data_IF_875037031570
#
_entry.id   IF_875037031570
#
_cell.length_a   1.000
_cell.length_b   1.000
_cell.length_c   1.000
_cell.angle_alpha   90.00
_cell.angle_beta   90.00
_cell.angle_gamma   90.00
#
_symmetry.space_group_name_H-M   'P 1'
#
loop_
_entity.id
_entity.type
_entity.pdbx_description
1 polymer ?
#
# COMPACT_ATOMS: atom_id res chain seq x y z
N UNK A 1 21.54 -14.64 -60.92
CA UNK A 1 21.13 -15.21 -59.89
C UNK A 1 21.97 -14.84 -58.70
N UNK A 2 21.16 -13.76 -57.97
CA UNK A 2 22.11 -13.34 -56.89
C UNK A 2 21.77 -14.39 -55.75
N UNK A 3 23.13 -15.12 -54.91
CA UNK A 3 23.03 -15.96 -53.86
C UNK A 3 23.01 -14.92 -52.65
N UNK A 4 22.05 -14.37 -52.20
CA UNK A 4 22.01 -13.48 -50.88
C UNK A 4 22.84 -13.96 -50.14
N UNK A 5 23.97 -13.49 -49.15
CA UNK A 5 24.30 -14.35 -47.61
C UNK A 5 23.70 -14.80 -47.06
N UNK A 6 22.81 -15.84 -46.40
CA UNK A 6 21.64 -15.98 -45.10
C UNK A 6 23.07 -15.56 -44.13
N UNK A 7 23.00 -15.14 -43.23
CA UNK A 7 23.45 -14.54 -41.81
C UNK A 7 22.91 -15.67 -41.16
N UNK A 8 23.80 -16.42 -40.53
CA UNK A 8 23.02 -17.53 -39.66
C UNK A 8 22.46 -16.41 -38.21
N UNK A 9 21.35 -16.36 -38.03
CA UNK A 9 20.55 -15.27 -37.06
C UNK A 9 20.97 -15.82 -35.49
N UNK A 10 21.99 -15.13 -35.33
CA UNK A 10 22.50 -14.87 -33.48
C UNK A 10 21.50 -15.75 -33.02
N UNK A 11 21.72 -16.81 -32.03
CA UNK A 11 20.86 -17.42 -30.85
C UNK A 11 20.59 -15.86 -29.90
N UNK A 12 19.17 -15.95 -29.71
CA UNK A 12 19.21 -14.64 -28.78
C UNK A 12 18.97 -15.19 -27.64
N UNK A 13 20.24 -14.44 -26.83
CA UNK A 13 20.27 -14.74 -25.61
C UNK A 13 18.90 -15.39 -24.66
N UNK A 14 18.87 -16.39 -24.35
CA UNK A 14 17.51 -16.50 -23.46
C UNK A 14 17.33 -15.61 -22.70
N UNK A 15 16.27 -14.98 -22.20
CA UNK A 15 16.06 -13.78 -21.31
C UNK A 15 16.04 -14.31 -20.58
N UNK A 16 16.92 -14.64 -19.34
CA UNK A 16 17.22 -14.99 -18.46
C UNK A 16 16.41 -14.32 -17.29
N UNK A 17 14.99 -14.62 -16.87
CA UNK A 17 14.41 -13.56 -16.36
C UNK A 17 14.70 -12.95 -14.66
N UNK A 18 15.76 -13.48 -14.69
CA UNK A 18 16.44 -12.88 -13.25
C UNK A 18 16.66 -11.05 -13.56
N UNK A 19 15.88 -10.74 -12.95
CA UNK A 19 15.85 -8.90 -12.32
C UNK A 19 14.56 -8.58 -12.00
N UNK A 20 14.03 -9.55 -10.95
CA UNK A 20 12.76 -8.98 -10.17
C UNK A 20 12.45 -10.02 -9.14
N UNK A 21 12.97 -9.79 -7.60
CA UNK A 21 12.94 -10.68 -6.65
C UNK A 21 11.14 -11.05 -6.18
N UNK A 22 11.12 -11.81 -6.65
CA UNK A 22 9.47 -12.22 -6.31
C UNK A 22 9.27 -12.01 -4.77
N UNK A 23 10.19 -11.91 -4.01
CA UNK A 23 10.05 -11.22 -2.40
C UNK A 23 9.85 -9.72 -2.70
N UNK A 24 9.66 -8.77 -3.46
CA UNK A 24 8.61 -7.40 -3.77
C UNK A 24 7.73 -7.74 -3.80
N UNK A 25 6.76 -8.79 -4.10
CA UNK A 25 5.69 -8.84 -4.49
C UNK A 25 5.14 -9.50 -3.22
N UNK A 26 5.79 -10.55 -2.52
CA UNK A 26 5.40 -10.89 -1.55
C UNK A 26 5.32 -9.71 -0.39
N UNK A 27 6.06 -9.05 -0.37
CA UNK A 27 5.93 -7.82 1.04
C UNK A 27 4.94 -6.77 0.40
N UNK A 28 4.90 -6.79 -0.92
CA UNK A 28 3.66 -5.97 -1.35
C UNK A 28 2.26 -6.33 -0.76
N UNK A 29 2.04 -7.64 -1.44
CA UNK A 29 0.61 -8.30 -0.44
C UNK A 29 0.73 -8.13 0.78
N UNK A 30 1.83 -8.46 1.59
CA UNK A 30 1.77 -8.42 3.10
C UNK A 30 1.36 -7.21 3.62
N UNK A 31 1.72 -6.35 3.05
CA UNK A 31 1.86 -4.56 3.18
C UNK A 31 0.21 -4.13 2.56
N UNK A 32 -0.36 -4.41 1.88
CA UNK A 32 -1.96 -4.59 2.04
C UNK A 32 -2.72 -5.42 2.38
N UNK A 33 -2.26 -6.43 2.95
CA UNK A 33 -3.00 -7.51 3.89
C UNK A 33 -2.67 -6.47 5.19
N UNK A 34 -1.87 -5.87 5.79
CA UNK A 34 -1.75 -5.09 7.15
C UNK A 34 -2.30 -4.35 7.13
N UNK A 35 -2.44 -3.57 5.30
CA UNK A 35 -3.28 -2.13 5.60
C UNK A 35 -4.87 -2.58 5.54
N UNK A 36 -5.39 -3.51 4.72
CA UNK A 36 -6.75 -3.92 5.49
C UNK A 36 -6.84 -4.23 6.52
N UNK A 37 -6.35 -5.28 7.54
CA UNK A 37 -6.01 -5.42 8.92
C UNK A 37 -6.39 -4.45 9.95
N UNK A 38 -5.25 -2.96 9.50
CA UNK A 38 -5.55 -1.63 10.74
C UNK A 38 -6.81 -1.33 10.19
N UNK A 39 -7.28 -1.16 8.80
CA UNK A 39 -8.35 -0.52 8.26
C UNK A 39 -9.69 -0.94 8.85
N UNK A 40 -9.57 -2.55 9.26
CA UNK A 40 -10.95 -3.09 9.92
C UNK A 40 -10.88 -3.17 11.65
N UNK A 41 -9.52 -3.11 12.05
CA UNK A 41 -9.54 -2.71 13.79
C UNK A 41 -9.77 -1.20 13.90
N UNK A 42 -9.89 0.06 13.05
CA UNK A 42 -10.12 0.85 12.94
C UNK A 42 -12.22 1.07 13.27
N UNK A 43 -12.50 0.21 12.31
CA UNK A 43 -14.14 -0.12 12.33
C UNK A 43 -14.87 -0.60 13.76
N UNK A 44 -13.69 -1.71 14.39
CA UNK A 44 -14.31 -1.96 15.43
C UNK A 44 -13.79 -1.06 16.96
N UNK A 45 -12.84 -0.38 17.15
CA UNK A 45 -12.90 0.51 17.84
C UNK A 45 -13.81 1.80 17.89
N UNK A 46 -14.13 2.03 16.54
CA UNK A 46 -15.21 3.31 16.59
C UNK A 46 -16.16 2.89 17.08
N UNK A 47 -16.88 1.45 17.15
CA UNK A 47 -17.91 0.85 18.01
C UNK A 47 -18.04 0.69 19.07
N UNK A 48 -16.61 0.20 19.70
CA UNK A 48 -16.27 0.60 21.39
C UNK A 48 -16.09 1.83 22.00
N UNK A 49 -15.68 2.68 21.56
CA UNK A 49 -15.60 3.74 21.67
C UNK A 49 -17.18 4.76 21.95
N UNK A 50 -18.03 4.82 21.15
CA UNK A 50 -19.08 4.65 21.04
C UNK A 50 -19.65 3.98 21.97
N UNK A 51 -19.70 3.07 22.34
CA UNK A 51 -20.59 2.60 23.73
C UNK A 51 -20.38 3.02 25.03
N UNK A 52 -19.28 3.77 25.19
CA UNK A 52 -18.99 3.90 26.27
C UNK A 52 -18.86 5.88 26.10
N UNK A 53 -19.06 6.09 25.37
CA UNK A 53 -19.27 8.35 24.73
C UNK A 53 -20.90 8.26 24.67
N UNK A 54 -21.47 7.50 24.08
CA UNK A 54 -22.75 7.84 23.93
C UNK A 54 -23.96 8.59 25.06
N UNK A 55 -23.17 8.97 26.10
CA UNK A 55 -23.31 9.72 27.42
C UNK A 55 -23.09 11.34 27.12
N UNK A 56 -22.09 11.60 26.65
CA UNK A 56 -21.72 12.82 26.71
C UNK A 56 -21.73 13.79 25.33
N UNK A 57 -22.52 14.14 24.34
CA UNK A 57 -22.47 15.33 23.37
C UNK A 57 -21.22 15.40 22.25
N UNK A 58 -21.01 16.31 21.68
CA UNK A 58 -21.25 15.88 20.09
C UNK A 58 -19.95 15.69 18.99
N UNK A 59 -19.76 14.60 19.08
CA UNK A 59 -18.43 14.08 18.63
C UNK A 59 -18.86 13.59 17.07
N UNK A 60 -19.91 13.95 16.37
CA UNK A 60 -20.61 12.99 15.11
C UNK A 60 -19.63 13.20 13.82
N UNK A 61 -18.64 13.93 14.24
CA UNK A 61 -17.41 14.56 13.01
C UNK A 61 -16.46 13.25 13.10
N UNK A 62 -15.82 12.92 14.29
CA UNK A 62 -14.89 11.83 14.51
C UNK A 62 -15.41 10.63 13.74
N UNK A 63 -16.61 10.36 13.94
CA UNK A 63 -17.31 9.47 13.84
C UNK A 63 -17.05 8.99 12.25
N UNK A 64 -17.31 10.29 11.20
CA UNK A 64 -17.12 10.27 10.21
C UNK A 64 -15.70 9.98 9.30
N UNK A 65 -14.52 10.51 10.44
CA UNK A 65 -13.58 10.84 9.56
C UNK A 65 -12.98 9.57 10.32
N UNK A 66 -13.18 8.47 11.06
CA UNK A 66 -12.73 7.45 11.01
C UNK A 66 -13.17 6.12 10.46
N UNK A 67 -14.85 6.17 9.66
CA UNK A 67 -15.68 5.62 8.97
C UNK A 67 -14.72 5.89 7.44
N UNK A 68 -14.48 7.22 7.18
CA UNK A 68 -13.44 7.21 5.82
C UNK A 68 -12.31 7.04 5.76
N UNK A 69 -11.21 7.40 6.81
CA UNK A 69 -10.15 6.44 6.98
C UNK A 69 -10.04 4.84 6.84
N UNK A 70 -10.97 4.48 7.68
CA UNK A 70 -11.14 2.90 7.46
C UNK A 70 -11.22 2.02 6.33
N UNK A 71 -12.13 3.32 5.66
CA UNK A 71 -12.29 2.76 3.85
C UNK A 71 -11.59 3.13 3.08
N UNK A 72 -10.52 3.84 3.03
CA UNK A 72 -9.45 3.83 2.12
C UNK A 72 -8.15 2.95 2.45
N UNK A 73 -8.20 2.73 4.13
CA UNK A 73 -7.33 1.76 3.95
C UNK A 73 -7.72 0.17 3.55
N UNK A 74 -8.96 -0.18 3.84
CA UNK A 74 -9.31 -1.12 3.32
C UNK A 74 -9.30 -1.67 1.54
N UNK A 75 -9.43 -0.25 1.04
CA UNK A 75 -10.08 -0.21 -0.40
C UNK A 75 -8.56 0.01 -0.77
N UNK A 76 -7.49 0.52 -0.29
CA UNK A 76 -6.15 1.07 -0.66
C UNK A 76 -5.29 -0.03 -0.06
N UNK A 77 -5.82 -0.88 0.63
CA UNK A 77 -5.19 -2.00 1.01
C UNK A 77 -5.23 -3.29 0.18
N UNK A 78 -5.92 -3.26 -0.39
CA UNK A 78 -6.81 -4.94 -1.37
C UNK A 78 -6.43 -3.80 -2.99
N UNK A 79 -5.99 -2.72 -2.96
CA UNK A 79 -5.65 -2.53 -4.65
C UNK A 79 -4.08 -2.85 -4.45
N UNK A 80 -3.58 -2.63 -3.14
CA UNK A 80 -1.74 -2.74 -2.94
C UNK A 80 -1.79 -3.86 -3.07
N UNK A 81 -2.64 -5.16 -2.30
CA UNK A 81 -2.17 -6.55 -2.02
C UNK A 81 -2.38 -6.93 -3.90
N UNK A 82 -3.63 -7.35 -4.15
CA UNK A 82 -3.54 -7.27 -5.61
C UNK A 82 -3.09 -6.66 -6.82
N UNK A 83 -2.12 -5.77 -6.79
CA UNK A 83 -1.71 -4.52 -7.40
C UNK A 83 -2.09 -4.39 -8.53
N UNK A 84 -3.07 -3.51 -8.61
CA UNK A 84 -4.46 -2.95 -9.20
C UNK A 84 -4.02 -1.38 -8.67
N UNK A 85 -3.96 -0.53 -9.92
CA UNK A 85 -3.42 1.31 -9.27
C UNK A 85 -2.62 1.22 -8.67
N UNK A 86 -1.73 0.44 -7.66
CA UNK A 86 -0.84 0.91 -6.87
C UNK A 86 0.06 1.57 -6.41
N UNK A 87 0.10 2.74 -7.52
CA UNK A 87 0.35 4.26 -7.10
C UNK A 87 -0.45 4.94 -7.01
N UNK A 88 -2.04 4.84 -7.26
CA UNK A 88 -3.35 5.51 -6.84
C UNK A 88 -3.40 5.31 -5.14
N UNK A 89 -3.59 3.94 -4.96
CA UNK A 89 -3.49 3.33 -3.83
C UNK A 89 -2.16 3.70 -2.54
N UNK A 90 -1.37 3.96 -2.79
CA UNK A 90 -0.11 4.47 -2.01
C UNK A 90 -0.30 6.17 -2.06
N UNK A 91 -0.98 7.03 -3.57
CA UNK A 91 -1.01 8.29 -3.11
C UNK A 91 -2.04 8.42 -2.11
N UNK A 92 -3.30 7.73 -2.19
CA UNK A 92 -3.87 8.23 -1.30
C UNK A 92 -3.82 7.70 0.13
N UNK A 93 -3.20 6.65 0.55
CA UNK A 93 -1.96 6.45 2.08
C UNK A 93 -1.66 6.99 2.82
N UNK A 94 -0.56 7.61 1.94
CA UNK A 94 0.14 8.82 2.53
C UNK A 94 -0.21 10.05 3.49
N UNK A 95 -1.44 10.13 2.79
CA UNK A 95 -1.64 11.44 3.46
C UNK A 95 -2.28 10.72 5.23
N UNK A 96 -2.96 10.03 5.02
CA UNK A 96 -3.55 8.95 6.04
C UNK A 96 -2.24 8.48 7.45
N UNK A 97 -1.71 8.22 6.60
CA UNK A 97 -0.61 7.72 7.62
C UNK A 97 0.33 8.95 7.94
N UNK A 98 0.83 10.22 6.81
CA UNK A 98 1.03 11.37 7.79
C UNK A 98 -0.02 11.95 9.08
N UNK A 99 -1.52 11.85 8.34
CA UNK A 99 -2.18 12.30 9.94
C UNK A 99 -1.96 11.40 10.96
N UNK A 100 -1.93 9.99 11.15
CA UNK A 100 -1.57 9.35 12.09
C UNK A 100 -0.60 9.62 12.90
N UNK A 101 1.06 9.58 11.99
CA UNK A 101 2.20 10.01 12.56
C UNK A 101 1.77 11.81 13.53
N UNK A 102 1.31 12.53 12.77
CA UNK A 102 1.34 13.95 13.45
C UNK A 102 0.54 14.12 14.93
N UNK A 103 -0.82 13.33 14.25
CA UNK A 103 -1.61 13.33 15.56
C UNK A 103 -1.41 12.68 16.77
N UNK A 104 -0.61 11.02 16.48
CA UNK A 104 0.30 10.11 17.52
C UNK A 104 1.12 10.94 18.42
N UNK A 105 2.00 11.82 17.35
CA UNK A 105 3.17 12.40 18.26
C UNK A 105 2.49 13.28 18.88
N UNK A 106 1.15 14.25 18.53
CA UNK A 106 0.75 15.31 19.37
C UNK A 106 0.41 14.67 20.52
N UNK A 107 -0.52 13.33 20.47
CA UNK A 107 -1.30 13.34 21.74
C UNK A 107 -0.17 12.25 23.22
N UNK A 108 0.80 11.57 22.76
CA UNK A 108 1.43 10.87 23.06
C UNK A 108 3.30 10.82 22.98
N UNK A 109 3.05 11.76 22.01
CA UNK A 109 5.04 12.81 22.54
C UNK A 109 6.34 10.97 21.81
N UNK A 110 7.12 11.76 21.93
CA UNK A 110 8.36 10.99 21.22
C UNK A 110 8.70 9.89 22.31
N UNK A 111 7.75 9.11 22.43
CA UNK A 111 8.23 8.02 23.50
C UNK A 111 8.49 6.48 22.90
N UNK A 112 9.58 5.92 23.71
CA UNK A 112 10.15 4.90 22.47
C UNK A 112 9.02 3.56 22.76
N UNK A 113 7.95 3.66 23.90
CA UNK A 113 7.48 3.04 24.07
C UNK A 113 6.13 3.06 23.22
N UNK A 114 5.86 3.84 22.06
CA UNK A 114 4.81 4.47 21.22
C UNK A 114 4.57 3.15 20.28
N UNK A 115 3.89 1.99 20.67
CA UNK A 115 4.15 0.92 19.46
C UNK A 115 3.18 1.63 18.14
N UNK A 116 2.56 2.43 17.97
CA UNK A 116 1.26 3.03 17.04
C UNK A 116 2.63 4.35 16.25
N UNK A 117 3.43 4.70 16.64
CA UNK A 117 4.11 5.60 16.13
C UNK A 117 5.21 4.80 15.28
N UNK A 118 5.37 3.95 16.35
CA UNK A 118 6.62 3.09 15.24
C UNK A 118 6.00 2.48 13.99
N UNK A 119 5.00 1.36 14.00
CA UNK A 119 4.02 0.77 13.74
C UNK A 119 3.39 1.81 11.83
N UNK A 120 2.95 3.01 12.67
CA UNK A 120 2.88 4.12 11.56
C UNK A 120 3.79 5.18 10.24
N UNK A 121 4.74 4.86 11.30
CA UNK A 121 6.04 5.24 10.47
C UNK A 121 6.46 3.94 9.75
N UNK A 122 6.45 2.85 10.69
CA UNK A 122 7.00 1.72 9.33
C UNK A 122 6.71 1.75 8.09
N UNK A 123 4.67 1.43 7.92
CA UNK A 123 4.38 1.23 7.20
C UNK A 123 4.17 2.69 5.88
N UNK A 124 4.41 3.68 6.69
CA UNK A 124 4.72 5.03 5.31
C UNK A 124 6.29 4.73 4.95
N UNK A 125 7.32 4.01 5.32
CA UNK A 125 8.76 3.76 4.86
C UNK A 125 8.79 2.76 3.45
N UNK A 126 7.55 2.03 4.04
CA UNK A 126 7.24 1.02 2.89
C UNK A 126 6.45 1.67 1.68
N UNK A 127 5.17 2.55 2.14
CA UNK A 127 4.78 2.99 0.99
C UNK A 127 5.57 4.18 0.26
N UNK A 128 6.45 4.34 1.23
CA UNK A 128 7.33 5.45 0.23
C UNK A 128 8.28 4.56 -0.83
N UNK A 129 9.11 3.60 0.20
CA UNK A 129 9.70 2.73 -0.82
C UNK A 129 8.86 1.43 -1.97
N UNK A 130 7.88 1.36 -2.05
CA UNK A 130 6.98 0.62 -3.34
C UNK A 130 6.49 1.82 -4.05
N UNK A 131 6.17 3.18 -3.67
CA UNK A 131 6.24 4.05 -4.56
C UNK A 131 7.08 4.65 -5.63
N UNK A 132 8.86 4.80 -4.82
CA UNK A 132 9.72 4.83 -5.87
C UNK A 132 9.95 3.43 -6.75
N UNK A 133 10.18 2.03 -6.22
CA UNK A 133 10.54 0.95 -6.51
C UNK A 133 9.66 0.82 -7.67
N UNK A 134 7.92 0.70 -7.32
CA UNK A 134 6.88 0.66 -8.49
C UNK A 134 6.46 -0.82 -8.21
N UNK A 135 5.44 -0.96 -9.05
CA UNK A 135 4.35 -2.17 -8.09
C UNK A 135 5.12 -3.50 -8.44
N UNK A 136 6.50 -3.85 -8.52
CA UNK A 136 6.77 -5.14 -9.17
C UNK A 136 6.49 -5.61 -10.44
N UNK A 137 6.49 -6.55 -11.17
CA UNK A 137 6.36 -7.83 -12.50
C UNK A 137 5.31 -7.81 -12.29
N UNK A 138 4.37 -8.65 -11.17
CA UNK A 138 3.60 -9.29 -11.06
C UNK A 138 2.10 -8.17 -11.13
N UNK A 139 2.96 -6.85 -10.92
CA UNK A 139 1.21 -6.31 -10.54
C UNK A 139 0.66 -5.98 -12.23
N UNK A 140 -0.90 -6.08 -12.09
CA UNK A 140 -1.81 -5.66 -12.82
C UNK A 140 -1.42 -4.83 -13.83
N UNK A 141 -1.10 -3.66 -13.29
CA UNK A 141 -0.54 -2.05 -14.03
C UNK A 141 0.41 -2.72 -14.87
N UNK A 142 1.42 -3.70 -14.67
CA UNK A 142 2.42 -4.18 -15.68
C UNK A 142 1.76 -4.66 -16.52
N UNK A 143 1.03 -5.46 -16.70
CA UNK A 143 0.52 -6.09 -17.50
C UNK A 143 -0.41 -5.56 -18.28
N UNK A 144 -1.33 -4.76 -18.60
CA UNK A 144 -2.37 -4.17 -18.78
C UNK A 144 -1.81 -3.09 -19.58
N UNK A 145 -0.15 -2.24 -18.98
CA UNK A 145 0.18 -0.75 -19.76
C UNK A 145 0.90 -2.17 -20.72
N UNK A 146 1.29 -3.02 -20.31
CA UNK A 146 2.87 -3.61 -21.53
C UNK A 146 2.48 -4.45 -22.41
N UNK A 147 0.84 -4.41 -22.88
CA UNK A 147 0.21 -5.57 -23.76
C UNK A 147 0.08 -4.43 -24.84
N UNK A 148 -0.70 -3.29 -24.51
CA UNK A 148 -1.01 -2.01 -25.10
C UNK A 148 0.15 -1.31 -26.23
N UNK A 149 1.70 -2.12 -26.26
CA UNK A 149 2.69 -1.63 -27.01
C UNK A 149 3.14 -2.61 -27.83
#
# INVERSE_FOLDING_TARGET
>A
MQLSPQYPAAPRPARTSAGNPVWLDALRVLLGVFLLIKGLSFLDHSTDVYYLLSQQQPWAGLKKASLFVSFFHIVGGLMIATGTLTRLALMCQLPILLGAVLLVNSQNGFNLANTELWTSLLVLLLCLMFMIVGPGRYSVDNKVFRQAK
#
